data_IF_385344889311
#
_entry.id   IF_385344889311
#
_cell.length_a   1.000
_cell.length_b   1.000
_cell.length_c   1.000
_cell.angle_alpha   90.00
_cell.angle_beta   90.00
_cell.angle_gamma   90.00
#
_symmetry.space_group_name_H-M   'P 1'
#
loop_
_entity.id
_entity.type
_entity.pdbx_description
1 polymer ?
#
# COMPACT_ATOMS: atom_id res chain seq x y z
N UNK A 1 -11.40 7.00 -24.78
CA UNK A 1 -11.84 5.73 -23.80
C UNK A 1 -11.41 4.58 -23.29
N UNK A 2 -10.60 3.99 -24.27
CA UNK A 2 -9.68 3.01 -24.20
C UNK A 2 -8.88 3.04 -23.32
N UNK A 3 -8.10 4.14 -22.98
CA UNK A 3 -6.69 4.33 -22.37
C UNK A 3 -7.37 4.46 -20.67
N UNK A 4 -8.35 4.93 -19.97
CA UNK A 4 -8.66 4.95 -19.05
C UNK A 4 -9.31 3.65 -18.31
N UNK A 5 -9.78 2.98 -19.31
CA UNK A 5 -10.30 1.51 -19.16
C UNK A 5 -9.01 0.68 -18.66
N UNK A 6 -7.99 0.48 -19.18
CA UNK A 6 -6.81 -0.71 -19.20
C UNK A 6 -6.35 0.10 -17.63
N UNK A 7 -5.82 1.53 -17.47
CA UNK A 7 -5.59 1.68 -16.21
C UNK A 7 -6.34 1.32 -15.13
N UNK A 8 -7.46 1.39 -15.23
CA UNK A 8 -8.90 0.96 -14.18
C UNK A 8 -8.67 -0.47 -14.46
N UNK A 9 -8.48 -1.75 -14.55
CA UNK A 9 -8.42 -3.03 -14.79
C UNK A 9 -7.01 -3.52 -14.35
N UNK A 10 -5.94 -2.38 -14.42
CA UNK A 10 -4.71 -3.10 -13.71
C UNK A 10 -4.52 -2.16 -12.51
N UNK A 11 -4.87 -1.48 -12.29
CA UNK A 11 -5.50 -1.17 -10.36
C UNK A 11 -6.03 -1.84 -9.93
N UNK A 12 -7.09 -2.53 -10.40
CA UNK A 12 -7.66 -3.62 -9.46
C UNK A 12 -7.17 -4.69 -9.31
N UNK A 13 -6.13 -5.51 -10.08
CA UNK A 13 -5.46 -6.37 -9.76
C UNK A 13 -4.47 -5.95 -9.00
N UNK A 14 -4.05 -5.31 -8.46
CA UNK A 14 -3.04 -5.03 -7.23
C UNK A 14 -4.25 -5.08 -5.60
N UNK A 15 -5.16 -4.73 -5.76
CA UNK A 15 -6.66 -5.21 -4.46
C UNK A 15 -6.78 -6.93 -4.41
N UNK A 16 -6.73 -7.23 -5.51
CA UNK A 16 -7.31 -9.25 -5.85
C UNK A 16 -7.00 -9.95 -3.80
N UNK A 17 -5.71 -9.35 -3.93
CA UNK A 17 -5.83 -10.31 -2.56
C UNK A 17 -6.56 -10.15 -1.57
N UNK A 18 -6.21 -8.76 -0.59
CA UNK A 18 -7.24 -8.10 0.53
C UNK A 18 -9.18 -8.37 -0.38
N UNK A 19 -9.41 -8.65 -1.49
CA UNK A 19 -10.91 -8.47 -1.76
C UNK A 19 -11.00 -9.81 -1.47
N UNK A 20 -10.21 -11.33 -2.28
CA UNK A 20 -10.43 -12.58 -2.02
C UNK A 20 -10.47 -13.01 -0.73
N UNK A 21 -9.59 -12.12 0.21
CA UNK A 21 -9.53 -12.43 1.89
C UNK A 21 -10.88 -12.20 2.74
N UNK A 22 -11.40 -10.63 1.93
CA UNK A 22 -13.22 -10.42 2.56
C UNK A 22 -13.55 -11.18 2.32
N UNK A 23 -14.25 -11.92 1.12
CA UNK A 23 -14.77 -12.52 0.39
C UNK A 23 -15.15 -14.12 0.71
N UNK A 24 -13.99 -14.61 1.20
CA UNK A 24 -14.03 -15.82 2.11
C UNK A 24 -13.91 -15.77 3.60
N UNK A 25 -13.71 -14.33 4.38
CA UNK A 25 -14.03 -14.69 5.41
C UNK A 25 -15.49 -14.29 5.75
N UNK A 26 -16.43 -13.48 4.98
CA UNK A 26 -17.60 -13.62 5.02
C UNK A 26 -18.34 -14.61 4.36
N UNK A 27 -18.02 -15.48 3.02
CA UNK A 27 -18.35 -16.60 2.68
C UNK A 27 -18.84 -17.53 4.26
N UNK A 28 -17.59 -17.90 5.02
CA UNK A 28 -17.39 -18.80 5.95
C UNK A 28 -18.32 -18.22 7.32
N UNK A 29 -18.44 -16.90 7.29
CA UNK A 29 -19.16 -16.22 8.32
C UNK A 29 -20.74 -16.39 8.06
N UNK A 30 -21.16 -16.19 6.71
CA UNK A 30 -22.70 -16.37 6.39
C UNK A 30 -22.91 -17.69 6.38
N UNK A 31 -22.22 -18.64 5.94
CA UNK A 31 -22.54 -19.85 5.90
C UNK A 31 -22.42 -20.25 7.54
N UNK A 32 -21.85 -20.28 8.67
CA UNK A 32 -21.41 -20.40 10.12
C UNK A 32 -22.49 -19.82 10.68
N UNK A 33 -23.25 -18.82 10.57
CA UNK A 33 -23.98 -18.00 11.01
C UNK A 33 -25.76 -18.35 10.27
N UNK A 34 -25.58 -18.69 9.11
CA UNK A 34 -26.93 -19.80 9.30
C UNK A 34 -27.56 -21.17 9.87
N UNK A 35 -26.12 -21.73 10.00
CA UNK A 35 -26.12 -23.08 10.72
C UNK A 35 -26.99 -22.88 12.33
N UNK A 36 -25.99 -21.36 12.91
CA UNK A 36 -26.75 -20.86 14.04
C UNK A 36 -28.16 -20.67 13.85
N UNK A 37 -28.65 -19.80 13.07
CA UNK A 37 -29.95 -19.44 12.83
C UNK A 37 -31.19 -20.76 13.02
N UNK A 38 -30.64 -21.36 11.80
CA UNK A 38 -31.36 -22.84 11.81
C UNK A 38 -31.74 -24.27 12.58
N UNK A 39 -30.94 -23.57 14.00
CA UNK A 39 -30.38 -24.50 15.28
C UNK A 39 -29.89 -25.70 14.99
N UNK A 40 -29.28 -26.17 13.56
CA UNK A 40 -28.19 -27.31 13.06
C UNK A 40 -27.08 -27.48 14.12
N UNK A 41 -26.93 -26.22 14.39
CA UNK A 41 -25.61 -26.07 15.47
C UNK A 41 -26.12 -26.50 17.04
N UNK A 42 -27.28 -26.46 17.13
CA UNK A 42 -27.86 -27.31 18.52
C UNK A 42 -27.87 -28.88 18.48
N UNK A 43 -28.21 -29.35 17.68
CA UNK A 43 -28.03 -30.88 17.19
C UNK A 43 -26.95 -31.42 16.72
N UNK A 44 -26.00 -30.40 16.29
CA UNK A 44 -24.63 -30.89 16.45
C UNK A 44 -23.83 -31.03 17.97
N UNK A 45 -24.33 -30.26 18.43
CA UNK A 45 -23.31 -30.49 19.77
C UNK A 45 -24.27 -31.30 20.66
N UNK A 46 -25.64 -31.45 20.71
CA UNK A 46 -26.03 -32.40 21.33
C UNK A 46 -26.03 -33.86 20.68
N UNK A 47 -25.26 -34.08 19.65
CA UNK A 47 -25.43 -35.52 19.04
C UNK A 47 -23.81 -36.05 19.91
N UNK A 48 -23.17 -36.21 20.80
CA UNK A 48 -22.20 -37.05 21.46
C UNK A 48 -20.99 -36.06 21.70
N UNK A 49 -21.14 -34.77 22.57
CA UNK A 49 -20.03 -34.29 23.11
C UNK A 49 -19.08 -33.32 22.27
N UNK A 50 -19.82 -33.01 21.28
CA UNK A 50 -18.62 -32.46 20.05
C UNK A 50 -18.82 -30.98 20.27
N UNK A 51 -17.72 -30.02 20.31
CA UNK A 51 -17.69 -28.77 20.36
C UNK A 51 -17.02 -27.73 19.18
N UNK A 52 -17.25 -26.80 19.79
CA UNK A 52 -16.53 -25.41 18.33
C UNK A 52 -15.57 -25.95 17.61
N UNK A 53 -14.65 -26.85 18.33
CA UNK A 53 -13.76 -26.96 17.54
C UNK A 53 -13.60 -28.09 16.71
N UNK A 54 -14.62 -28.75 16.35
CA UNK A 54 -14.88 -29.66 15.68
C UNK A 54 -15.09 -29.51 14.19
N UNK A 55 -15.95 -27.89 14.24
CA UNK A 55 -16.16 -27.30 12.80
C UNK A 55 -14.40 -26.59 12.46
N UNK A 56 -13.43 -26.80 12.49
CA UNK A 56 -11.81 -26.14 12.67
C UNK A 56 -11.68 -27.10 11.60
N UNK A 57 -11.54 -28.29 11.44
CA UNK A 57 -10.84 -29.15 10.00
C UNK A 57 -11.76 -28.85 8.89
N UNK A 58 -12.98 -28.76 8.64
CA UNK A 58 -14.10 -28.21 7.97
C UNK A 58 -13.95 -26.91 7.33
N UNK A 59 -14.05 -26.35 7.93
CA UNK A 59 -13.66 -24.70 7.41
C UNK A 59 -12.36 -24.43 6.99
N UNK A 60 -11.23 -25.60 7.81
CA UNK A 60 -9.97 -25.50 7.00
C UNK A 60 -9.78 -26.19 5.85
N UNK A 61 -10.56 -27.26 5.59
CA UNK A 61 -10.60 -27.73 4.35
C UNK A 61 -11.21 -26.78 3.08
N UNK A 62 -12.48 -26.10 3.46
CA UNK A 62 -12.63 -25.54 2.19
C UNK A 62 -12.00 -24.36 2.38
N UNK A 63 -11.12 -23.30 3.34
CA UNK A 63 -10.50 -22.31 3.24
C UNK A 63 -9.38 -22.89 2.34
N UNK A 64 -8.33 -23.80 2.62
CA UNK A 64 -7.19 -23.73 2.27
C UNK A 64 -6.90 -23.57 1.03
N UNK A 65 -7.87 -24.03 -0.08
CA UNK A 65 -7.23 -23.51 -1.86
C UNK A 65 -7.68 -22.09 -1.59
N UNK A 66 -8.18 -21.53 -1.57
CA UNK A 66 -8.63 -19.74 -1.04
C UNK A 66 -7.07 -18.95 -0.75
N UNK A 67 -6.51 -19.74 0.16
CA UNK A 67 -5.69 -18.83 1.44
C UNK A 67 -4.74 -19.19 0.11
N UNK A 68 -4.34 -20.61 -0.56
CA UNK A 68 -3.39 -20.62 -1.16
C UNK A 68 -3.08 -19.79 -2.51
N UNK A 69 -4.91 -19.82 -2.95
CA UNK A 69 -4.62 -18.58 -4.10
C UNK A 69 -4.25 -17.25 -3.73
N UNK A 70 -4.71 -17.29 -2.86
CA UNK A 70 -4.49 -15.64 -2.15
C UNK A 70 -2.71 -15.77 -2.20
N UNK A 71 -2.02 -16.45 -1.48
CA UNK A 71 -0.70 -16.27 -0.98
C UNK A 71 0.09 -16.35 -2.77
N UNK A 72 -0.19 -17.31 -3.76
CA UNK A 72 -0.38 -17.17 -4.78
C UNK A 72 -0.59 -15.79 -5.75
N UNK A 73 -1.37 -15.02 -5.62
CA UNK A 73 -1.81 -13.82 -5.85
C UNK A 73 -1.06 -12.73 -5.64
N UNK A 74 -0.40 -12.84 -3.93
CA UNK A 74 0.26 -11.98 -2.96
C UNK A 74 1.69 -12.01 -3.35
N UNK A 75 2.27 -13.32 -3.35
CA UNK A 75 3.52 -13.27 -3.76
C UNK A 75 4.06 -13.54 -5.39
N UNK A 76 3.57 -14.30 -6.28
CA UNK A 76 3.35 -13.91 -7.58
C UNK A 76 2.83 -13.30 -8.27
N UNK A 77 2.00 -13.37 -8.53
CA UNK A 77 1.05 -12.21 -9.65
C UNK A 77 0.62 -11.01 -9.02
N UNK A 78 0.71 -10.51 -8.06
CA UNK A 78 1.00 -9.05 -7.68
C UNK A 78 2.23 -8.46 -8.29
N UNK A 79 3.16 -8.97 -8.04
CA UNK A 79 4.67 -8.30 -8.11
C UNK A 79 4.62 -8.14 -9.42
N UNK A 80 4.60 -9.74 -10.24
CA UNK A 80 4.57 -9.44 -11.80
C UNK A 80 3.52 -8.49 -12.71
N UNK A 81 2.39 -8.21 -12.07
CA UNK A 81 1.43 -7.55 -12.35
C UNK A 81 1.91 -5.79 -12.71
N UNK A 82 2.87 -5.80 -11.20
CA UNK A 82 3.33 -4.44 -10.92
C UNK A 82 4.38 -4.22 -11.33
N UNK A 83 5.25 -4.79 -12.42
CA UNK A 83 6.47 -4.82 -13.11
C UNK A 83 6.17 -4.36 -14.10
N UNK A 84 4.83 -4.76 -14.64
CA UNK A 84 4.56 -4.72 -16.71
C UNK A 84 3.50 -3.59 -16.21
N UNK A 85 2.97 -3.09 -15.23
CA UNK A 85 2.83 -1.78 -15.13
C UNK A 85 3.73 -0.70 -14.97
N UNK A 86 4.91 -1.01 -14.77
CA UNK A 86 6.44 -0.15 -14.53
C UNK A 86 7.09 0.21 -15.75
N UNK A 87 7.03 -1.22 -16.41
CA UNK A 87 7.92 -1.18 -17.78
C UNK A 87 6.89 -0.28 -18.62
N UNK A 88 5.51 -0.52 -18.90
CA UNK A 88 4.60 0.28 -19.48
C UNK A 88 4.69 2.12 -19.36
N UNK A 89 4.74 1.83 -18.21
CA UNK A 89 4.38 3.79 -17.60
C UNK A 89 6.20 4.05 -17.82
N UNK A 90 6.98 3.74 -17.55
CA UNK A 90 8.49 3.91 -18.36
C UNK A 90 8.42 4.31 -19.71
N UNK A 91 8.00 3.49 -20.57
CA UNK A 91 7.96 3.35 -21.75
C UNK A 91 6.74 5.14 -22.40
N UNK A 92 5.92 5.32 -21.50
CA UNK A 92 4.90 6.03 -22.02
C UNK A 92 5.49 7.03 -21.07
N UNK A 93 6.57 7.82 -20.24
CA UNK A 93 6.95 8.51 -19.36
C UNK A 93 8.07 9.30 -20.83
N UNK A 94 8.60 8.10 -20.93
CA UNK A 94 10.29 8.24 -21.92
C UNK A 94 9.42 9.25 -23.57
N UNK A 95 7.89 8.65 -24.02
CA UNK A 95 7.52 8.86 -25.18
C UNK A 95 6.79 10.35 -24.78
N UNK A 96 6.52 10.65 -23.67
CA UNK A 96 5.49 11.80 -23.16
C UNK A 96 6.68 12.87 -22.66
N UNK A 97 8.06 12.29 -22.30
CA UNK A 97 8.84 13.14 -21.89
C UNK A 97 9.70 14.14 -23.51
N UNK A 98 9.97 13.02 -24.54
CA UNK A 98 10.12 13.49 -25.88
C UNK A 98 9.09 14.49 -26.44
N UNK A 99 7.56 14.29 -26.04
CA UNK A 99 6.54 15.50 -26.24
C UNK A 99 6.57 16.09 -25.73
N UNK A 100 6.90 16.41 -24.36
CA UNK A 100 7.22 17.07 -22.95
C UNK A 100 8.54 18.68 -24.11
N UNK A 101 9.44 18.08 -24.44
CA UNK A 101 9.96 18.80 -25.48
C UNK A 101 9.72 19.15 -26.61
N UNK A 102 8.58 19.25 -27.13
CA UNK A 102 8.09 19.58 -28.33
C UNK A 102 8.18 20.44 -28.59
N UNK A 103 8.93 21.38 -29.76
CA UNK A 103 8.48 22.69 -29.74
C UNK A 103 7.84 23.27 -29.95
N UNK A 104 7.73 24.43 -29.48
CA UNK A 104 6.38 25.75 -29.55
C UNK A 104 5.64 25.78 -27.91
N UNK A 105 5.92 24.85 -27.25
CA UNK A 105 5.89 24.70 -25.80
C UNK A 105 6.44 25.18 -24.58
N UNK A 106 6.41 26.33 -23.44
CA UNK A 106 6.36 26.04 -22.64
C UNK A 106 6.47 25.48 -21.37
N UNK A 107 7.43 25.23 -21.31
CA UNK A 107 7.63 24.37 -20.02
C UNK A 107 7.81 24.63 -18.50
N UNK A 108 7.11 24.46 -17.54
CA UNK A 108 7.51 25.21 -16.01
C UNK A 108 8.03 24.23 -15.51
N UNK A 109 9.09 24.22 -14.85
CA UNK A 109 9.66 23.29 -13.60
C UNK A 109 10.25 24.12 -12.64
N UNK A 110 10.25 23.52 -11.42
CA UNK A 110 10.65 23.93 -10.25
C UNK A 110 9.25 24.52 -9.74
N UNK A 111 8.39 24.15 -10.25
CA UNK A 111 7.01 25.26 -9.04
C UNK A 111 7.07 26.24 -9.51
N UNK A 112 6.81 26.35 -11.32
CA UNK A 112 6.98 27.88 -11.83
C UNK A 112 7.89 28.82 -11.99
N UNK A 113 8.87 28.45 -10.57
CA UNK A 113 10.37 29.46 -10.94
C UNK A 113 11.28 29.23 -12.26
N UNK A 114 10.76 28.29 -12.99
CA UNK A 114 11.57 28.31 -13.63
C UNK A 114 10.83 27.93 -15.22
N UNK A 115 11.00 28.23 -16.29
CA UNK A 115 10.17 28.04 -17.73
C UNK A 115 10.88 27.89 -18.67
N UNK A 116 11.24 26.49 -19.28
CA UNK A 116 11.92 27.20 -20.65
C UNK A 116 11.02 27.33 -21.50
N UNK A 117 11.38 27.54 -22.81
CA UNK A 117 10.47 27.22 -24.41
C UNK A 117 11.86 26.88 -25.77
N UNK A 118 11.36 26.10 -26.30
CA UNK A 118 11.96 25.91 -27.05
C UNK A 118 11.32 25.73 -28.20
N UNK A 119 12.34 26.33 -29.26
CA UNK A 119 11.43 26.42 -30.61
C UNK A 119 11.51 25.64 -31.40
N UNK A 120 12.60 24.81 -31.78
CA UNK A 120 12.34 23.57 -32.70
C UNK A 120 13.22 22.73 -32.19
N UNK A 121 12.92 21.48 -32.77
CA UNK A 121 13.77 20.60 -32.48
C UNK A 121 14.90 20.10 -33.41
N UNK A 122 16.57 19.55 -32.74
CA UNK A 122 17.36 19.43 -33.08
C UNK A 122 17.33 17.95 -34.05
N UNK A 123 18.37 18.46 -34.80
CA UNK A 123 18.82 17.48 -36.13
C UNK A 123 19.04 15.68 -35.33
N UNK A 124 19.26 15.88 -34.06
CA UNK A 124 19.37 14.89 -32.99
C UNK A 124 18.44 14.25 -32.30
N UNK A 125 17.72 13.31 -32.02
CA UNK A 125 16.75 12.99 -30.84
C UNK A 125 17.28 13.83 -29.30
N UNK A 126 18.09 13.86 -29.52
CA UNK A 126 18.35 14.42 -27.77
C UNK A 126 19.13 15.96 -28.12
N UNK A 127 18.98 16.93 -29.31
CA UNK A 127 19.30 17.97 -29.73
C UNK A 127 18.10 18.57 -29.35
N UNK A 128 17.83 20.17 -29.37
CA UNK A 128 16.66 20.93 -29.46
C UNK A 128 17.23 22.16 -29.56
N UNK A 129 16.71 22.88 -30.76
CA UNK A 129 16.94 24.08 -31.60
C UNK A 129 16.69 25.27 -30.23
N UNK A 130 16.63 26.68 -30.74
CA UNK A 130 17.04 27.93 -30.01
C UNK A 130 16.12 27.49 -28.62
N UNK A 131 16.28 27.75 -27.83
CA UNK A 131 15.87 27.78 -26.31
C UNK A 131 16.07 29.08 -25.55
N UNK A 132 15.01 29.20 -25.01
CA UNK A 132 14.57 30.34 -23.84
C UNK A 132 14.42 29.86 -22.47
N UNK A 133 14.77 29.91 -21.67
CA UNK A 133 14.66 30.00 -20.03
C UNK A 133 14.86 31.37 -19.34
N UNK A 134 13.68 31.08 -18.75
CA UNK A 134 13.41 32.33 -17.74
C UNK A 134 13.66 31.74 -16.20
N UNK A 135 14.27 31.91 -15.18
CA UNK A 135 14.09 31.70 -13.88
C UNK A 135 13.99 32.80 -13.14
N UNK A 136 13.07 32.77 -12.37
CA UNK A 136 12.71 33.56 -11.18
C UNK A 136 13.36 33.04 -9.72
N UNK A 137 14.60 33.88 -9.24
CA UNK A 137 15.26 33.60 -7.96
C UNK A 137 14.80 34.65 -7.13
N UNK A 138 15.20 34.88 -5.62
CA UNK A 138 14.87 35.88 -4.82
C UNK A 138 15.96 36.29 -4.50
N UNK A 139 17.04 36.69 -5.39
CA UNK A 139 18.08 37.89 -5.80
C UNK A 139 17.38 38.41 -7.32
N UNK A 140 16.93 38.09 -8.28
CA UNK A 140 16.16 38.17 -8.91
C UNK A 140 15.91 37.60 -10.13
N UNK A 141 16.18 38.42 -11.46
CA UNK A 141 15.59 37.18 -13.01
C UNK A 141 16.60 37.26 -13.56
N UNK A 142 16.82 35.86 -14.17
CA UNK A 142 17.95 35.89 -14.94
C UNK A 142 16.86 34.89 -16.15
N UNK A 143 17.53 35.31 -17.46
CA UNK A 143 16.89 34.76 -18.60
C UNK A 143 17.74 34.54 -19.08
N UNK A 144 17.78 33.53 -20.22
CA UNK A 144 19.44 32.51 -21.14
C UNK A 144 18.90 32.32 -22.28
N UNK A 145 19.00 32.84 -23.42
CA UNK A 145 19.09 32.29 -24.77
C UNK A 145 20.38 31.46 -25.23
N UNK A 146 19.59 30.17 -25.68
CA UNK A 146 21.34 29.53 -26.52
C UNK A 146 20.86 29.45 -28.00
N UNK A 147 21.56 29.08 -28.44
CA UNK A 147 21.09 28.45 -30.28
C UNK A 147 21.13 26.97 -30.32
N UNK A 148 21.33 26.26 -29.12
CA UNK A 148 21.38 24.73 -29.54
C UNK A 148 21.26 24.25 -27.48
N UNK A 149 20.50 23.05 -27.68
CA UNK A 149 21.21 22.59 -26.60
C UNK A 149 21.18 21.09 -26.17
N UNK A 150 21.90 20.36 -25.70
CA UNK A 150 21.60 18.51 -25.36
C UNK A 150 21.28 18.29 -24.37
N UNK A 151 20.67 17.50 -24.40
CA UNK A 151 20.14 16.43 -23.01
C UNK A 151 21.10 16.01 -22.82
N UNK A 152 21.69 16.08 -21.72
CA UNK A 152 22.80 14.74 -20.86
C UNK A 152 22.17 14.10 -19.93
N UNK A 153 22.65 12.62 -19.91
CA UNK A 153 22.34 12.12 -18.16
C UNK A 153 24.06 12.03 -17.92
N UNK A 154 23.78 12.61 -16.51
CA UNK A 154 25.14 12.27 -15.68
C UNK A 154 24.75 10.64 -15.63
N UNK A 155 26.16 10.24 -14.75
CA UNK A 155 26.60 8.78 -14.13
C UNK A 155 25.59 8.56 -12.92
N UNK A 156 25.30 9.60 -11.99
CA UNK A 156 24.38 9.69 -11.22
C UNK A 156 22.76 9.34 -11.99
N UNK A 157 22.84 9.27 -12.56
CA UNK A 157 21.22 9.80 -13.45
C UNK A 157 20.44 11.02 -13.57
N UNK A 158 21.12 11.76 -13.03
CA UNK A 158 20.65 13.57 -13.06
C UNK A 158 20.89 13.65 -14.39
N UNK A 159 19.57 14.59 -14.90
CA UNK A 159 19.67 14.96 -16.39
C UNK A 159 20.05 16.14 -16.40
N UNK A 160 20.89 16.84 -17.17
CA UNK A 160 21.52 18.55 -17.68
C UNK A 160 20.83 18.62 -19.15
N UNK A 161 20.51 20.14 -19.18
CA UNK A 161 20.36 20.17 -20.54
C UNK A 161 21.65 21.05 -20.73
N UNK A 162 22.38 20.79 -21.53
CA UNK A 162 23.71 21.88 -21.92
C UNK A 162 22.93 22.43 -23.25
N UNK A 163 23.32 24.03 -22.81
CA UNK A 163 23.02 24.85 -24.24
C UNK A 163 24.69 25.55 -24.43
N UNK A 164 24.69 25.58 -25.34
CA UNK A 164 25.32 26.00 -26.13
C UNK A 164 25.45 27.66 -26.92
N UNK A 165 26.66 27.98 -27.58
CA UNK A 165 26.59 29.63 -27.59
C UNK A 165 25.52 30.21 -26.94
N UNK A 166 24.87 30.92 -26.08
CA UNK A 166 24.24 31.84 -25.61
C UNK A 166 24.30 32.75 -24.95
N UNK A 167 23.33 33.93 -24.12
CA UNK A 167 23.51 34.77 -23.66
C UNK A 167 22.77 34.70 -22.29
N UNK A 168 23.40 35.26 -21.14
CA UNK A 168 22.54 35.02 -19.68
C UNK A 168 22.37 36.46 -19.46
N UNK A 169 20.87 37.04 -19.02
CA UNK A 169 21.24 38.43 -18.95
C UNK A 169 20.38 38.03 -17.48
N UNK A 170 20.82 38.65 -16.26
CA UNK A 170 20.44 38.76 -14.43
C UNK A 170 20.14 39.98 -14.58
N UNK A 171 19.16 40.37 -14.37
CA UNK A 171 18.24 41.81 -13.73
C UNK A 171 18.03 41.48 -12.10
N UNK A 172 18.93 42.22 -11.10
CA UNK A 172 18.57 42.04 -9.91
C UNK A 172 17.58 43.12 -9.21
N UNK A 173 16.94 42.37 -8.24
CA UNK A 173 15.55 42.99 -7.95
C UNK A 173 15.95 44.65 -7.13
N UNK A 174 17.12 44.86 -6.75
CA UNK A 174 17.35 45.84 -5.80
C UNK A 174 18.58 46.78 -6.97
N UNK A 175 18.70 46.44 -7.65
CA UNK A 175 19.58 47.80 -8.60
C UNK A 175 18.96 47.90 -9.89
N UNK A 176 18.58 48.48 -10.58
CA UNK A 176 18.34 49.00 -12.06
C UNK A 176 19.86 48.21 -13.10
N UNK A 177 20.76 47.25 -12.34
CA UNK A 177 21.68 46.83 -13.07
C UNK A 177 21.63 45.61 -13.90
N UNK A 178 21.59 45.27 -15.55
CA UNK A 178 21.45 44.29 -15.88
C UNK A 178 22.45 43.77 -16.67
N UNK A 179 23.40 42.49 -15.91
CA UNK A 179 24.50 41.98 -16.45
C UNK A 179 24.25 40.90 -16.91
N UNK A 180 24.83 41.30 -18.46
CA UNK A 180 24.75 40.55 -19.63
C UNK A 180 26.42 39.45 -19.21
N UNK A 181 26.19 37.99 -19.93
CA UNK A 181 27.05 37.50 -19.47
C UNK A 181 27.42 36.05 -21.12
N UNK A 182 28.18 36.38 -21.75
CA UNK A 182 27.78 35.11 -22.69
C UNK A 182 28.64 33.86 -22.10
N UNK A 183 28.16 32.94 -22.84
CA UNK A 183 28.72 31.45 -22.70
C UNK A 183 28.82 30.91 -23.79
N UNK A 184 29.93 29.94 -24.43
CA UNK A 184 29.96 28.92 -25.21
C UNK A 184 29.49 27.65 -24.62
N UNK A 185 29.08 27.09 -23.55
CA UNK A 185 28.83 26.28 -22.67
C UNK A 185 27.54 26.61 -21.22
N UNK A 186 26.82 26.20 -21.37
CA UNK A 186 26.07 26.38 -19.96
C UNK A 186 24.67 25.22 -19.52
N UNK A 187 25.08 24.34 -18.45
CA UNK A 187 24.37 23.05 -17.98
C UNK A 187 23.39 23.69 -17.19
N UNK A 188 22.54 23.04 -17.26
CA UNK A 188 21.39 23.98 -16.35
C UNK A 188 20.86 22.12 -15.93
N UNK A 189 20.32 22.17 -14.64
CA UNK A 189 19.56 21.11 -14.25
C UNK A 189 18.28 20.68 -14.49
N UNK A 190 18.36 19.74 -15.38
CA UNK A 190 16.37 19.96 -14.64
C UNK A 190 15.88 19.00 -13.82
N UNK A 191 15.82 19.66 -12.73
CA UNK A 191 14.78 19.04 -11.69
C UNK A 191 13.45 18.71 -12.10
N UNK A 192 13.19 17.63 -12.75
CA UNK A 192 12.57 16.40 -12.69
C UNK A 192 12.61 16.13 -11.50
N UNK A 193 11.03 16.38 -10.34
CA UNK A 193 11.10 15.86 -9.45
C UNK A 193 10.88 14.08 -9.55
N UNK A 194 11.60 13.63 -9.20
CA UNK A 194 11.34 12.01 -9.17
C UNK A 194 10.58 12.02 -8.14
N UNK A 195 9.61 11.53 -8.50
CA UNK A 195 8.24 11.74 -6.89
C UNK A 195 9.12 9.97 -6.57
N UNK A 196 8.94 10.64 -5.33
CA UNK A 196 9.80 9.44 -3.68
C UNK A 196 8.44 8.27 -4.03
N UNK A 197 7.15 8.30 -4.51
CA UNK A 197 6.34 6.98 -4.62
C UNK A 197 6.52 6.44 -6.01
N UNK A 198 7.30 6.94 -6.80
CA UNK A 198 8.06 6.22 -8.46
C UNK A 198 9.12 5.36 -7.62
N UNK A 199 9.87 5.22 -6.76
CA UNK A 199 10.76 4.22 -6.02
C UNK A 199 10.29 3.68 -4.85
N UNK A 200 9.23 4.17 -4.26
CA UNK A 200 8.00 2.89 -3.37
C UNK A 200 7.87 2.11 -4.22
N UNK A 201 7.12 2.40 -5.85
CA UNK A 201 6.57 1.70 -6.59
C UNK A 201 7.42 0.41 -7.40
N UNK A 202 8.83 1.07 -7.51
CA UNK A 202 9.74 -0.01 -8.00
C UNK A 202 10.19 -1.22 -6.77
N UNK A 203 10.42 -1.16 -5.79
CA UNK A 203 10.73 -2.03 -4.88
C UNK A 203 9.08 -3.17 -4.36
N UNK A 204 7.68 -2.62 -5.15
CA UNK A 204 6.72 -3.09 -5.16
C UNK A 204 6.56 -4.17 -6.28
N UNK A 205 7.29 -3.74 -6.89
CA UNK A 205 7.40 -4.76 -8.34
C UNK A 205 8.72 -5.52 -8.16
N UNK A 206 9.24 -5.80 -7.52
CA UNK A 206 10.89 -6.64 -7.59
C UNK A 206 9.98 -8.13 -6.85
N UNK A 207 10.63 -9.36 -7.89
CA UNK A 207 10.35 -10.55 -7.17
C UNK A 207 10.82 -10.95 -5.39
N UNK A 208 10.58 -11.85 -5.57
CA UNK A 208 10.73 -12.34 -4.01
C UNK A 208 11.97 -12.51 -3.89
N UNK A 209 12.82 -12.91 -4.66
CA UNK A 209 14.05 -13.60 -4.75
C UNK A 209 15.48 -11.77 -4.49
N UNK A 210 14.76 -10.98 -4.91
CA UNK A 210 15.34 -9.35 -5.14
C UNK A 210 15.13 -9.22 -3.78
N UNK A 211 14.14 -9.13 -3.34
CA UNK A 211 13.76 -8.83 -1.81
C UNK A 211 14.26 -9.49 -0.75
N UNK A 212 14.60 -10.90 -1.16
CA UNK A 212 15.39 -11.38 0.56
C UNK A 212 16.81 -10.98 -0.06
N UNK A 213 17.53 -11.03 -1.30
CA UNK A 213 18.60 -10.60 -1.08
C UNK A 213 18.97 -9.19 -0.57
N UNK A 214 18.34 -8.15 -0.97
CA UNK A 214 18.54 -6.95 -0.13
C UNK A 214 18.67 -6.71 1.30
N UNK A 215 17.69 -7.23 1.59
CA UNK A 215 16.96 -6.79 2.65
C UNK A 215 16.78 -5.40 3.28
N UNK A 216 16.74 -4.48 2.64
CA UNK A 216 16.34 -3.19 3.24
C UNK A 216 14.87 -3.15 3.75
N UNK A 217 14.88 -1.54 4.91
CA UNK A 217 13.54 -1.40 5.32
C UNK A 217 12.32 -1.75 4.47
N UNK A 218 12.58 -0.93 3.43
CA UNK A 218 11.70 -1.24 2.31
C UNK A 218 10.86 -2.00 1.63
N UNK A 219 12.23 -3.25 1.34
CA UNK A 219 12.16 -4.34 1.33
C UNK A 219 11.01 -5.27 1.95
N UNK A 220 12.06 -5.31 3.46
CA UNK A 220 11.11 -6.11 4.27
C UNK A 220 9.50 -6.05 4.79
N UNK A 221 9.40 -4.57 4.54
CA UNK A 221 8.02 -4.05 4.44
C UNK A 221 7.08 -4.82 3.46
N UNK A 222 7.58 -4.76 2.30
CA UNK A 222 7.15 -5.45 0.95
C UNK A 222 7.12 -7.12 1.47
N UNK A 223 7.97 -7.81 2.28
CA UNK A 223 8.17 -9.03 2.41
C UNK A 223 6.63 -9.36 3.77
N UNK A 224 6.58 -8.54 4.38
CA UNK A 224 5.70 -8.37 5.60
C UNK A 224 4.22 -8.67 4.82
N UNK A 225 4.05 -7.21 3.64
CA UNK A 225 2.47 -7.28 3.13
C UNK A 225 2.39 -8.21 2.33
N UNK A 226 3.03 -8.95 1.49
CA UNK A 226 3.08 -10.16 0.89
C UNK A 226 2.26 -11.73 1.56
N UNK A 227 3.21 -11.66 2.62
CA UNK A 227 2.84 -12.91 3.40
C UNK A 227 1.62 -12.35 4.78
N UNK A 228 1.62 -11.26 4.50
CA UNK A 228 0.12 -10.87 5.60
C UNK A 228 -0.95 -11.30 5.12
N UNK A 229 -1.15 -11.22 3.62
CA UNK A 229 -2.69 -11.26 2.84
C UNK A 229 -2.75 -13.22 3.45
N UNK A 230 -2.20 -14.19 2.36
CA UNK A 230 -2.15 -15.39 3.30
C UNK A 230 -2.45 -15.60 4.80
N UNK A 231 -1.65 -15.42 5.45
CA UNK A 231 -2.26 -15.02 7.16
C UNK A 231 -2.99 -14.45 7.48
N UNK A 232 -3.36 -13.22 6.73
CA UNK A 232 -5.12 -12.61 7.27
C UNK A 232 -6.46 -13.51 6.40
N UNK A 233 -5.78 -14.17 5.50
CA UNK A 233 -7.23 -15.26 4.96
C UNK A 233 -7.27 -16.65 6.10
N UNK A 234 -6.18 -17.15 6.34
CA UNK A 234 -6.06 -18.28 7.13
C UNK A 234 -6.88 -17.62 8.32
N UNK A 235 -6.38 -16.85 8.95
CA UNK A 235 -6.83 -16.21 10.67
C UNK A 235 -8.56 -15.88 10.40
N UNK A 236 -8.99 -14.74 9.54
CA UNK A 236 -9.88 -14.58 9.56
C UNK A 236 -10.75 -15.64 9.40
N UNK A 237 -10.67 -16.73 8.06
CA UNK A 237 -11.86 -18.00 8.42
C UNK A 237 -11.84 -18.69 9.54
N UNK A 238 -10.32 -18.94 10.15
CA UNK A 238 -10.68 -19.43 11.46
C UNK A 238 -11.88 -18.57 12.63
N UNK A 239 -11.51 -17.16 12.29
CA UNK A 239 -12.06 -15.90 13.47
C UNK A 239 -13.91 -16.46 13.39
N UNK A 240 -13.88 -16.88 11.75
CA UNK A 240 -15.23 -16.43 11.39
C UNK A 240 -16.46 -17.86 12.13
N UNK A 241 -15.52 -18.45 12.95
CA UNK A 241 -16.16 -19.60 13.89
C UNK A 241 -16.83 -19.34 14.87
N UNK A 242 -16.08 -18.70 15.81
CA UNK A 242 -16.38 -18.19 17.26
C UNK A 242 -17.28 -16.83 17.08
N UNK A 243 -16.71 -15.89 16.04
CA UNK A 243 -17.63 -15.21 15.73
C UNK A 243 -19.24 -15.19 15.05
N UNK A 244 -19.39 -16.01 14.05
CA UNK A 244 -20.93 -16.53 13.64
C UNK A 244 -21.57 -16.71 15.09
N UNK A 245 -21.04 -17.40 15.85
CA UNK A 245 -21.91 -17.66 16.98
C UNK A 245 -22.49 -16.46 17.83
N UNK A 246 -24.06 -16.15 17.13
CA UNK A 246 -24.23 -14.64 17.27
C UNK A 246 -25.93 -15.52 18.20
N UNK A 247 -26.75 -14.77 19.16
CA UNK A 247 -27.75 -14.76 19.77
C UNK A 247 -28.62 -14.68 18.73
N UNK A 248 -29.61 -15.97 18.10
CA UNK A 248 -30.59 -15.70 17.29
C UNK A 248 -31.85 -14.76 16.74
N UNK A 249 -31.52 -14.02 18.14
CA UNK A 249 -32.76 -12.77 19.01
C UNK A 249 -31.87 -11.77 18.35
N UNK A 250 -30.84 -11.75 18.14
CA UNK A 250 -29.52 -10.85 17.50
C UNK A 250 -29.56 -10.31 16.63
N UNK A 251 -30.52 -9.68 15.21
CA UNK A 251 -30.17 -9.20 13.76
C UNK A 251 -28.61 -10.24 12.88
N UNK A 252 -29.28 -10.74 12.04
CA UNK A 252 -27.75 -10.67 11.29
C UNK A 252 -26.83 -9.18 10.75
N UNK A 253 -27.58 -8.63 10.93
CA UNK A 253 -26.69 -7.34 10.43
C UNK A 253 -25.81 -6.67 11.21
N UNK A 254 -26.09 -7.07 12.60
CA UNK A 254 -24.64 -6.25 13.95
C UNK A 254 -23.51 -7.69 13.50
N UNK A 255 -24.07 -8.75 13.17
CA UNK A 255 -22.67 -9.82 13.14
C UNK A 255 -21.59 -9.45 11.47
N UNK A 256 -22.52 -8.84 10.91
CA UNK A 256 -22.15 -8.31 9.63
C UNK A 256 -21.05 -7.13 10.02
N UNK A 257 -21.59 -6.28 10.59
CA UNK A 257 -21.21 -4.90 10.95
C UNK A 257 -20.05 -5.33 11.69
N UNK A 258 -19.78 -6.09 12.66
CA UNK A 258 -18.62 -6.08 13.45
C UNK A 258 -17.58 -6.89 12.44
N UNK A 259 -17.81 -7.94 11.73
CA UNK A 259 -17.18 -8.87 10.88
C UNK A 259 -16.42 -7.77 10.16
N UNK A 260 -16.90 -7.14 9.82
CA UNK A 260 -16.58 -5.73 8.48
C UNK A 260 -15.42 -4.80 9.65
N UNK A 261 -15.99 -4.56 10.49
CA UNK A 261 -15.02 -3.38 11.62
C UNK A 261 -13.83 -4.43 12.21
N UNK A 262 -13.97 -5.56 11.91
CA UNK A 262 -12.90 -6.86 12.50
C UNK A 262 -11.84 -6.88 11.08
N UNK A 263 -12.31 -6.87 10.28
CA UNK A 263 -11.39 -6.91 9.09
C UNK A 263 -10.57 -5.38 8.64
N UNK A 264 -11.62 -4.32 8.40
CA UNK A 264 -11.04 -2.85 8.72
C UNK A 264 -9.89 -2.59 9.53
N UNK A 265 -10.34 -3.32 10.74
CA UNK A 265 -9.33 -2.91 11.75
C UNK A 265 -7.58 -3.71 11.67
N UNK A 266 -7.94 -5.13 10.62
CA UNK A 266 -6.89 -5.53 10.43
C UNK A 266 -6.13 -5.11 9.29
N UNK A 267 -6.95 -5.05 8.71
CA UNK A 267 -5.92 -4.06 7.10
C UNK A 267 -5.22 -3.14 7.97
N UNK A 268 -6.10 -2.25 8.67
CA UNK A 268 -5.44 -1.07 8.84
C UNK A 268 -4.40 -1.27 10.02
N UNK A 269 -4.40 -2.55 10.64
CA UNK A 269 -3.41 -3.12 11.36
C UNK A 269 -1.63 -3.45 10.33
N UNK A 270 -2.09 -4.25 9.47
CA UNK A 270 -1.22 -4.71 8.56
C UNK A 270 -0.48 -3.14 8.17
N UNK A 271 -1.56 -2.52 7.53
CA UNK A 271 -0.43 -1.31 6.96
C UNK A 271 0.05 -0.26 7.99
N UNK A 272 -0.22 -0.62 9.58
CA UNK A 272 0.69 0.68 10.39
C UNK A 272 1.88 -0.04 10.99
N UNK A 273 1.73 -1.65 10.76
CA UNK A 273 2.98 -2.44 11.07
C UNK A 273 3.95 -2.59 9.97
N UNK A 274 3.25 -2.37 8.89
CA UNK A 274 4.18 -2.10 6.97
C UNK A 274 4.71 -0.96 7.27
N UNK A 275 3.99 0.16 7.68
CA UNK A 275 4.88 1.87 7.50
C UNK A 275 5.69 1.64 9.01
N UNK A 276 5.80 0.74 9.68
CA UNK A 276 7.18 0.61 11.21
C UNK A 276 8.42 -0.10 10.65
N UNK A 277 8.19 -0.97 10.02
CA UNK A 277 8.77 -1.66 9.02
C UNK A 277 9.35 -0.90 8.28
N UNK A 278 8.71 0.17 7.26
CA UNK A 278 9.75 1.00 6.01
C UNK A 278 10.21 2.26 6.98
N UNK A 279 9.78 2.44 8.06
CA UNK A 279 10.66 3.04 8.95
C UNK A 279 12.04 2.73 9.83
N UNK A 280 12.39 1.28 9.43
CA UNK A 280 13.13 0.56 10.28
C UNK A 280 13.24 0.37 11.64
N UNK A 281 11.97 0.31 12.25
CA UNK A 281 11.78 0.23 13.61
C UNK A 281 11.60 -1.14 14.25
N UNK A 282 11.76 -2.27 13.26
CA UNK A 282 11.58 -3.63 13.26
C UNK A 282 11.92 -4.03 12.49
N UNK A 283 12.51 -5.42 12.23
CA UNK A 283 12.15 -6.62 10.92
C UNK A 283 10.91 -6.99 10.74
N UNK A 284 11.15 -7.42 9.46
CA UNK A 284 9.75 -8.07 8.81
C UNK A 284 9.39 -9.54 10.11
N UNK A 285 10.13 -10.56 9.85
CA UNK A 285 9.41 -11.24 11.25
C UNK A 285 9.11 -11.17 12.16
N UNK A 286 9.33 -9.84 13.15
CA UNK A 286 8.81 -9.44 14.28
C UNK A 286 7.40 -8.96 13.66
N UNK A 287 7.40 -8.21 13.03
CA UNK A 287 6.01 -7.54 12.86
C UNK A 287 5.00 -8.67 12.28
N UNK A 288 5.61 -9.79 11.57
CA UNK A 288 5.00 -10.96 11.13
C UNK A 288 4.32 -11.97 12.44
N UNK A 289 5.19 -11.95 13.90
CA UNK A 289 4.92 -12.40 14.90
C UNK A 289 4.13 -11.69 15.80
N UNK A 290 3.79 -10.44 15.36
CA UNK A 290 3.48 -9.51 16.43
C UNK A 290 2.37 -9.47 16.37
N UNK A 291 1.40 -9.34 14.93
CA UNK A 291 0.83 -8.67 14.29
C UNK A 291 -0.40 -10.09 14.43
N UNK A 292 -0.06 -11.38 13.68
CA UNK A 292 -0.98 -12.53 13.15
C UNK A 292 -0.46 -12.83 14.52
N UNK A 293 0.53 -12.94 15.48
CA UNK A 293 0.47 -13.51 16.56
C UNK A 293 -0.51 -13.14 17.97
N UNK A 294 -0.71 -11.91 17.53
CA UNK A 294 -1.77 -11.26 18.70
C UNK A 294 -3.19 -12.03 18.19
N UNK A 295 -3.50 -11.57 16.81
CA UNK A 295 -4.96 -12.07 16.16
C UNK A 295 -4.69 -13.32 16.09
N UNK A 296 -3.79 -14.25 16.51
CA UNK A 296 -4.31 -15.74 16.53
C UNK A 296 -4.96 -15.76 18.08
N UNK A 297 -3.82 -14.97 18.89
CA UNK A 297 -4.37 -15.14 20.56
C UNK A 297 -5.73 -14.65 20.54
N UNK A 298 -6.05 -13.47 19.86
CA UNK A 298 -7.32 -12.88 20.19
C UNK A 298 -8.56 -14.24 19.53
N UNK A 299 -8.17 -14.60 18.59
CA UNK A 299 -8.68 -15.86 18.19
C UNK A 299 -9.29 -17.24 18.59
N UNK A 300 -7.63 -17.51 19.51
CA UNK A 300 -8.16 -18.81 20.28
C UNK A 300 -8.96 -17.91 22.04
N UNK A 301 -8.65 -16.75 22.39
CA UNK A 301 -9.57 -16.48 23.19
C UNK A 301 -10.88 -16.36 23.03
N UNK A 302 -11.59 -16.12 21.98
CA UNK A 302 -12.54 -16.00 21.42
C UNK A 302 -13.41 -17.83 21.21
N UNK A 303 -12.25 -18.47 20.77
CA UNK A 303 -12.67 -20.08 20.92
C UNK A 303 -12.92 -21.00 22.56
N UNK A 304 -11.92 -20.25 23.11
CA UNK A 304 -12.10 -20.84 24.62
C UNK A 304 -13.36 -20.45 25.20
N UNK A 305 -13.30 -18.88 24.82
CA UNK A 305 -14.78 -18.38 26.04
C UNK A 305 -15.46 -18.86 25.08
N UNK A 306 -16.24 -19.11 24.00
CA UNK A 306 -16.99 -19.31 23.52
C UNK A 306 -17.89 -20.91 24.03
N UNK A 307 -16.15 -21.77 23.87
CA UNK A 307 -16.30 -23.38 24.14
C UNK A 307 -16.66 -23.39 26.14
N UNK A 308 -16.25 -23.01 26.00
CA UNK A 308 -16.29 -22.68 28.19
C UNK A 308 -17.55 -21.90 28.78
N UNK A 309 -18.28 -21.17 27.56
CA UNK A 309 -19.28 -20.69 27.89
C UNK A 309 -19.08 -19.43 29.15
N UNK A 310 -17.30 -18.90 29.44
CA UNK A 310 -16.91 -18.13 29.84
C UNK A 310 -17.69 -16.31 29.81
N UNK A 311 -17.90 -16.14 30.82
CA UNK A 311 -17.98 -14.75 30.99
C UNK A 311 -17.08 -14.07 30.69
N UNK A 312 -16.95 -12.55 29.81
CA UNK A 312 -15.87 -11.79 29.63
C UNK A 312 -14.91 -11.23 30.73
N UNK A 313 -15.71 -11.34 31.71
CA UNK A 313 -14.84 -10.89 33.27
C UNK A 313 -14.63 -12.04 34.20
N UNK A 314 -14.21 -12.83 34.78
CA UNK A 314 -13.96 -14.00 35.80
C UNK A 314 -15.18 -13.49 36.73
N UNK A 315 -16.02 -14.67 37.09
CA UNK A 315 -16.78 -14.37 38.22
C UNK A 315 -16.47 -13.03 39.72
N UNK A 316 -15.53 -13.21 40.02
CA UNK A 316 -14.56 -12.28 40.99
C UNK A 316 -14.27 -11.21 40.54
N UNK A 317 -14.19 -10.53 39.44
CA UNK A 317 -14.40 -9.35 38.97
C UNK A 317 -15.78 -8.55 38.53
N UNK A 318 -17.08 -9.26 38.89
CA UNK A 318 -18.24 -8.66 39.12
C UNK A 318 -18.17 -8.16 40.41
N UNK A 319 -18.83 -7.15 39.97
CA UNK A 319 -19.04 -6.25 41.70
C UNK A 319 -19.96 -6.57 42.17
N UNK A 320 -21.06 -8.12 41.90
CA UNK A 320 -22.27 -8.68 42.32
C UNK A 320 -21.63 -10.28 43.28
N UNK A 321 -20.41 -10.23 42.61
CA UNK A 321 -19.76 -11.30 43.61
C UNK A 321 -19.47 -10.94 45.18
N UNK A 322 -18.76 -9.91 44.91
CA UNK A 322 -18.24 -9.07 46.29
C UNK A 322 -19.46 -8.71 46.83
N UNK A 323 -20.65 -8.48 46.37
CA UNK A 323 -21.97 -7.89 47.37
C UNK A 323 -22.58 -8.91 48.03
N UNK A 324 -22.78 -10.25 47.30
CA UNK A 324 -22.83 -11.42 47.56
C UNK A 324 -21.82 -12.27 48.78
N UNK A 325 -20.75 -11.64 48.98
CA UNK A 325 -19.20 -12.06 49.77
C UNK A 325 -19.59 -11.44 50.92
N UNK A 326 -19.76 -9.94 51.23
CA UNK A 326 -19.96 -9.40 51.92
C UNK A 326 -21.34 -9.59 52.75
N UNK A 327 -22.31 -9.95 52.34
CA UNK A 327 -23.44 -10.25 52.65
C UNK A 327 -23.46 -11.52 53.46
N UNK A 328 -22.90 -12.75 52.89
CA UNK A 328 -22.27 -13.79 53.96
C UNK A 328 -21.73 -13.90 54.32
N UNK A 329 -20.42 -12.85 55.04
CA UNK A 329 -20.04 -12.69 56.05
C UNK A 329 -20.68 -11.90 56.97
N UNK A 330 -21.60 -11.27 56.90
CA UNK A 330 -22.55 -10.78 57.85
C UNK A 330 -23.64 -11.88 58.48
N UNK A 331 -24.05 -12.74 58.03
CA UNK A 331 -24.13 -13.68 58.68
C UNK A 331 -23.98 -14.97 59.58
N UNK A 332 -22.59 -15.02 59.55
CA UNK A 332 -21.66 -15.76 60.43
C UNK A 332 -21.22 -14.85 61.51
#
# INVERSE_FOLDING_TARGET
>A
PYRRQRQMCIRDRTNLPPLLTLSLFIAVLMTMMRWWQDNEMVVWFSSGGRSLFSWVPPVLRFALPFVVAVGVLSIVISPWARSQTEITRNEFAQRDEVNRLAPGRFIETMGGKRVFFIESQGESPNEVGRIFMAERTSKGESTVTAERGTVEINSEGDRYIVLHNGRRHETALDTPVTRVVEFDEYAVRLDIKVDKRLESGKVSAQPMTVLFAGMTPDQQAQIFWRFSWPAAAFLLALFAIPLSASNPRAGRSLNIIIAALVFILYLNAISVVQTWIEQGKFGYMTGLFLLHGFVSMLCALFFIRRVYMMRWLPVWCSPWYWRRRLISSKEN
#
